data_IF_079885174667
#
_entry.id   IF_079885174667
#
_cell.length_a   1.000
_cell.length_b   1.000
_cell.length_c   1.000
_cell.angle_alpha   90.00
_cell.angle_beta   90.00
_cell.angle_gamma   90.00
#
_symmetry.space_group_name_H-M   'P 1'
#
loop_
_entity.id
_entity.type
_entity.pdbx_description
1 polymer ?
#
# COMPACT_ATOMS: atom_id res chain seq x y z
N UNK A 1 25.06 4.22 39.83
CA UNK A 1 24.36 5.89 39.65
C UNK A 1 24.80 6.29 38.09
N UNK A 2 24.01 5.56 37.23
CA UNK A 2 22.39 6.18 36.92
C UNK A 2 22.49 6.87 35.69
N UNK A 3 21.58 6.01 34.85
CA UNK A 3 21.00 6.70 33.56
C UNK A 3 21.95 7.58 32.27
N UNK A 4 21.74 7.31 31.33
CA UNK A 4 20.31 7.28 30.25
C UNK A 4 20.36 6.54 28.92
N UNK A 5 19.74 5.48 28.67
CA UNK A 5 19.85 4.58 27.25
C UNK A 5 19.01 5.95 26.58
N UNK A 6 19.66 5.99 25.51
CA UNK A 6 19.02 7.00 24.38
C UNK A 6 18.59 5.89 23.00
N UNK A 7 17.18 5.08 23.37
CA UNK A 7 16.35 3.97 22.46
C UNK A 7 15.22 4.48 22.36
N UNK A 8 15.12 5.40 21.45
CA UNK A 8 13.54 5.68 21.11
C UNK A 8 13.33 6.67 19.54
N UNK A 9 14.54 6.74 18.52
CA UNK A 9 13.98 8.29 17.77
C UNK A 9 14.43 7.65 16.39
N UNK A 10 15.34 6.51 16.26
CA UNK A 10 15.67 6.58 14.88
C UNK A 10 15.31 5.44 13.78
N UNK A 11 14.09 5.08 14.28
CA UNK A 11 13.66 3.43 13.41
C UNK A 11 12.50 3.86 12.66
N UNK A 12 11.72 4.99 12.53
CA UNK A 12 10.35 5.27 12.22
C UNK A 12 10.74 5.95 10.77
N UNK A 13 11.34 6.34 10.27
CA UNK A 13 11.67 7.11 9.54
C UNK A 13 11.50 6.96 7.75
N UNK A 14 11.13 5.84 7.41
CA UNK A 14 11.14 5.27 6.14
C UNK A 14 9.52 5.57 5.02
N UNK A 15 8.47 4.95 5.73
CA UNK A 15 7.19 5.45 5.05
C UNK A 15 7.26 6.63 5.00
N UNK A 16 7.38 6.91 6.10
CA UNK A 16 7.33 8.17 6.51
C UNK A 16 7.59 9.36 5.83
N UNK A 17 8.96 9.38 5.49
CA UNK A 17 9.72 10.06 4.39
C UNK A 17 9.26 10.09 2.82
N UNK A 18 8.87 8.44 2.72
CA UNK A 18 7.78 8.58 0.76
C UNK A 18 6.69 9.85 1.26
N UNK A 19 6.02 10.46 2.33
CA UNK A 19 5.17 10.75 2.19
C UNK A 19 5.36 12.57 1.91
N UNK A 20 6.74 12.63 1.61
CA UNK A 20 7.40 13.95 1.06
C UNK A 20 7.74 13.91 -0.28
N UNK A 21 7.63 12.57 -1.01
CA UNK A 21 8.08 12.56 -2.17
C UNK A 21 6.86 12.95 -3.30
N UNK A 22 5.47 12.70 -2.73
CA UNK A 22 4.86 13.27 -3.72
C UNK A 22 3.78 14.47 -2.52
N UNK A 23 3.48 15.04 -3.38
CA UNK A 23 2.03 15.85 -2.39
C UNK A 23 0.33 15.60 -2.52
N UNK A 24 0.49 14.10 -3.16
CA UNK A 24 -0.81 13.18 -3.25
C UNK A 24 -1.48 13.29 -1.42
N UNK A 25 -2.53 13.89 -1.69
CA UNK A 25 -3.90 14.00 -0.50
C UNK A 25 -4.94 12.63 -0.53
N UNK A 26 -5.38 12.50 0.21
CA UNK A 26 -6.18 11.08 0.48
C UNK A 26 -7.72 11.55 -0.43
N UNK A 27 -7.90 12.52 -0.60
CA UNK A 27 -8.82 13.51 -1.06
C UNK A 27 -8.64 13.15 -2.53
N UNK A 28 -7.54 13.11 -3.19
CA UNK A 28 -7.13 13.10 -4.56
C UNK A 28 -6.94 11.73 -5.02
N UNK A 29 -6.22 10.64 -4.16
CA UNK A 29 -6.44 9.20 -4.51
C UNK A 29 -7.97 8.79 -4.42
N UNK A 30 -8.69 9.15 -3.40
CA UNK A 30 -10.19 8.78 -3.65
C UNK A 30 -10.96 9.61 -4.68
N UNK A 31 -10.51 10.44 -5.55
CA UNK A 31 -10.82 10.74 -6.74
C UNK A 31 -10.38 9.98 -7.80
N UNK A 32 -9.38 9.62 -7.72
CA UNK A 32 -8.88 8.67 -8.73
C UNK A 32 -9.46 7.31 -8.30
N UNK A 33 -9.55 6.62 -7.35
CA UNK A 33 -10.15 5.37 -7.20
C UNK A 33 -12.05 5.29 -7.85
N UNK A 34 -12.29 6.46 -7.44
CA UNK A 34 -13.79 6.50 -8.07
C UNK A 34 -13.73 6.58 -9.69
N UNK A 35 -13.16 8.13 -9.90
CA UNK A 35 -12.46 7.10 -11.61
C UNK A 35 -12.27 6.10 -12.09
N UNK A 36 -11.35 5.09 -11.35
CA UNK A 36 -11.82 3.98 -11.94
C UNK A 36 -12.40 3.52 -11.61
N UNK A 37 -13.49 3.33 -10.76
CA UNK A 37 -14.37 2.22 -10.48
C UNK A 37 -15.53 2.75 -11.54
N UNK A 38 -15.87 4.26 -11.86
CA UNK A 38 -16.53 4.68 -13.04
C UNK A 38 -15.95 4.23 -14.55
N UNK A 39 -14.42 3.98 -14.51
CA UNK A 39 -13.77 3.59 -16.12
C UNK A 39 -13.88 1.79 -16.42
N UNK A 40 -13.98 1.05 -15.45
CA UNK A 40 -14.69 -0.17 -15.02
C UNK A 40 -15.63 -0.73 -14.97
N UNK A 41 -16.43 -1.65 -16.38
CA UNK A 41 -17.48 -2.45 -16.46
C UNK A 41 -17.13 -3.10 -15.05
N UNK A 42 -18.43 -3.18 -14.28
CA UNK A 42 -18.73 -3.87 -12.91
C UNK A 42 -18.45 -4.87 -12.92
N UNK A 43 -17.21 -5.23 -11.76
CA UNK A 43 -16.24 -6.88 -11.33
C UNK A 43 -15.18 -6.30 -12.23
N UNK A 44 -14.87 -5.67 -13.29
CA UNK A 44 -13.51 -5.56 -13.87
C UNK A 44 -12.65 -4.45 -12.91
N UNK A 45 -11.29 -4.95 -12.87
CA UNK A 45 -10.27 -3.57 -11.91
C UNK A 45 -9.33 -3.58 -13.02
N UNK A 46 -9.29 -3.71 -13.91
CA UNK A 46 -8.18 -3.34 -14.94
C UNK A 46 -8.27 -2.03 -15.48
N UNK A 47 -6.98 -0.96 -15.30
CA UNK A 47 -7.11 0.18 -16.06
C UNK A 47 -6.05 0.30 -16.96
N UNK A 48 -5.85 0.91 -17.75
CA UNK A 48 -5.11 1.28 -18.65
C UNK A 48 -4.97 2.80 -18.68
N UNK A 49 -3.41 3.15 -19.33
CA UNK A 49 -2.74 4.62 -19.50
C UNK A 49 -3.39 5.61 -19.57
N UNK A 50 -4.59 5.29 -20.15
CA UNK A 50 -5.49 6.28 -20.69
C UNK A 50 -6.76 6.75 -19.95
N UNK A 51 -7.38 5.52 -19.04
CA UNK A 51 -8.06 5.73 -17.50
C UNK A 51 -6.90 6.45 -16.58
N UNK A 52 -5.61 5.95 -16.06
CA UNK A 52 -4.74 6.82 -15.16
C UNK A 52 -4.41 8.26 -15.88
N UNK A 53 -4.60 8.43 -16.91
CA UNK A 53 -4.66 10.51 -17.42
C UNK A 53 -5.56 11.06 -16.82
N UNK A 54 -6.94 10.36 -17.71
CA UNK A 54 -8.61 10.70 -17.34
C UNK A 54 -8.34 11.04 -15.85
N UNK A 55 -7.99 10.06 -14.54
CA UNK A 55 -8.38 10.04 -13.12
C UNK A 55 -7.23 11.08 -13.04
N UNK A 56 -5.85 11.26 -13.23
CA UNK A 56 -5.06 12.01 -12.58
C UNK A 56 -6.00 13.12 -13.31
N UNK A 57 -5.91 14.18 -13.98
CA UNK A 57 -6.89 15.38 -14.59
C UNK A 57 -8.17 15.59 -13.73
N UNK A 58 -8.66 14.29 -13.30
CA UNK A 58 -9.87 14.40 -12.85
C UNK A 58 -9.79 14.57 -10.99
N UNK A 59 -8.74 14.26 -10.80
CA UNK A 59 -7.83 14.45 -9.27
C UNK A 59 -7.30 15.83 -9.02
N UNK A 60 -7.04 16.73 -10.30
CA UNK A 60 -6.02 17.87 -10.34
C UNK A 60 -4.66 17.54 -9.64
N UNK A 61 -4.47 16.32 -10.11
CA UNK A 61 -2.61 16.17 -9.57
C UNK A 61 -1.72 16.67 -10.09
N UNK A 62 -1.08 17.55 -9.23
CA UNK A 62 0.27 18.32 -9.58
C UNK A 62 0.93 16.91 -10.26
N UNK A 63 1.95 17.96 -11.52
CA UNK A 63 2.66 17.50 -12.98
C UNK A 63 3.81 16.40 -12.22
N UNK A 64 4.33 17.14 -11.24
CA UNK A 64 5.25 16.05 -10.49
C UNK A 64 5.23 15.03 -9.92
N UNK A 65 3.77 14.89 -9.52
CA UNK A 65 3.19 13.84 -9.02
C UNK A 65 2.53 13.07 -10.34
N UNK A 66 2.14 12.78 -11.34
CA UNK A 66 1.85 12.23 -12.82
C UNK A 66 2.44 11.61 -13.30
N UNK A 67 4.15 12.33 -13.52
CA UNK A 67 5.21 11.78 -13.70
C UNK A 67 5.34 10.52 -12.60
N UNK A 68 5.28 10.55 -11.27
CA UNK A 68 5.91 9.93 -10.27
C UNK A 68 4.72 8.59 -10.77
N UNK A 69 3.64 8.93 -10.52
CA UNK A 69 2.34 7.80 -10.84
C UNK A 69 2.82 6.79 -12.34
N UNK A 70 3.02 7.87 -13.31
CA UNK A 70 3.11 6.77 -14.47
C UNK A 70 4.57 5.88 -14.34
N UNK A 71 5.25 6.33 -14.03
CA UNK A 71 6.30 5.38 -13.40
C UNK A 71 5.97 4.13 -12.50
N UNK A 72 5.45 4.62 -11.60
CA UNK A 72 4.33 3.16 -10.47
C UNK A 72 3.77 2.75 -11.25
N UNK A 73 3.16 2.99 -12.37
CA UNK A 73 1.99 1.94 -13.35
C UNK A 73 2.71 1.25 -14.01
N UNK A 74 3.83 1.59 -14.61
CA UNK A 74 4.74 1.09 -15.32
C UNK A 74 5.90 -0.47 -14.59
N UNK A 75 5.69 0.16 -13.22
CA UNK A 75 6.13 -0.62 -12.11
C UNK A 75 5.25 -2.14 -12.09
N UNK A 76 3.54 -1.62 -11.97
CA UNK A 76 2.66 -2.64 -11.99
C UNK A 76 2.02 -3.30 -12.96
N UNK A 77 2.49 -2.78 -14.31
CA UNK A 77 2.61 -3.38 -15.56
C UNK A 77 3.84 -4.38 -15.76
N UNK A 78 4.07 -5.64 -14.84
CA UNK A 78 5.06 -6.46 -14.60
C UNK A 78 5.03 -7.41 -16.57
N UNK A 79 3.67 -7.27 -16.93
CA UNK A 79 3.05 -8.49 -18.48
C UNK A 79 3.47 -7.37 -19.28
N UNK A 80 3.46 -6.15 -19.35
CA UNK A 80 3.79 -5.44 -20.33
C UNK A 80 2.52 -5.18 -21.05
N UNK A 81 0.83 -5.81 -20.38
CA UNK A 81 -0.28 -5.99 -20.66
C UNK A 81 -0.78 -4.42 -21.48
N UNK A 82 -0.18 -3.30 -20.70
CA UNK A 82 -0.61 -2.05 -20.48
C UNK A 82 -1.84 -1.80 -20.05
N UNK A 83 -2.27 -2.71 -18.91
CA UNK A 83 -3.20 -2.74 -18.03
C UNK A 83 -2.58 -3.13 -16.73
N UNK A 84 -3.26 -2.94 -15.59
CA UNK A 84 -3.21 -3.13 -14.39
C UNK A 84 -4.09 -3.29 -13.28
N UNK A 85 -4.62 -3.67 -12.22
CA UNK A 85 -5.37 -4.41 -11.04
C UNK A 85 -5.11 -2.73 -10.67
N UNK A 86 -5.98 -1.97 -10.68
CA UNK A 86 -6.13 -0.45 -9.94
C UNK A 86 -6.44 -0.73 -8.01
N UNK A 87 -7.25 -1.91 -7.65
CA UNK A 87 -6.72 -2.26 -6.49
C UNK A 87 -5.21 -2.43 -5.66
N UNK A 88 -4.48 -3.28 -6.43
CA UNK A 88 -2.89 -2.95 -5.87
C UNK A 88 -2.54 -1.54 -6.12
N UNK A 89 -2.79 -1.13 -7.57
CA UNK A 89 -2.05 -0.06 -7.65
C UNK A 89 -2.22 0.84 -6.17
N UNK A 90 -3.69 1.31 -6.35
CA UNK A 90 -3.72 2.17 -5.15
C UNK A 90 -3.38 1.96 -3.53
N UNK A 91 -3.55 0.46 -3.83
CA UNK A 91 -3.20 0.00 -2.39
C UNK A 91 -1.67 0.66 -2.11
N UNK A 92 -0.56 0.12 -2.97
CA UNK A 92 0.47 0.52 -3.38
C UNK A 92 0.84 1.93 -3.15
N UNK A 93 0.37 3.02 -3.60
CA UNK A 93 0.59 4.39 -3.58
C UNK A 93 0.26 4.53 -1.91
N UNK A 94 -0.99 4.04 -1.15
CA UNK A 94 -1.14 4.43 0.26
C UNK A 94 0.05 5.07 1.14
N UNK A 95 1.26 4.42 1.21
CA UNK A 95 2.43 4.67 1.73
C UNK A 95 2.79 6.26 1.38
N UNK A 96 2.50 6.41 -0.38
CA UNK A 96 3.06 7.96 -0.13
C UNK A 96 1.85 8.78 0.48
N UNK A 97 1.19 8.74 0.90
CA UNK A 97 -0.10 9.53 1.45
C UNK A 97 0.46 9.89 3.23
N UNK A 98 0.18 11.12 2.92
CA UNK A 98 0.45 11.57 4.86
C UNK A 98 -0.72 10.98 5.59
N UNK A 99 0.60 10.52 6.71
CA UNK A 99 -0.24 9.73 7.91
C UNK A 99 0.42 9.54 8.80
N UNK A 100 0.20 8.64 9.93
CA UNK A 100 1.08 7.53 10.76
C UNK A 100 1.04 6.25 10.23
N UNK A 101 1.90 5.23 10.65
CA UNK A 101 1.89 4.29 9.67
C UNK A 101 0.46 3.00 9.53
N UNK A 102 -0.19 3.27 10.56
CA UNK A 102 -1.62 2.97 10.75
C UNK A 102 -2.31 3.03 10.07
N UNK A 103 -2.26 4.51 10.14
CA UNK A 103 -3.54 5.18 8.69
C UNK A 103 -3.20 5.11 7.70
N UNK A 104 -1.80 4.69 7.03
CA UNK A 104 -1.52 4.20 5.87
C UNK A 104 -1.98 3.33 5.48
N UNK A 105 -1.61 1.93 6.25
CA UNK A 105 -2.40 0.67 6.37
C UNK A 105 -3.74 0.59 5.84
N UNK A 106 -3.96 1.22 7.10
CA UNK A 106 -5.68 1.61 7.21
C UNK A 106 -5.98 1.75 5.22
N UNK A 107 -5.40 2.89 5.03
CA UNK A 107 -5.73 3.51 3.70
C UNK A 107 -5.46 2.07 2.91
N UNK A 108 -4.60 1.60 2.84
CA UNK A 108 -4.55 0.72 2.02
C UNK A 108 -5.51 -0.21 1.67
N UNK A 109 -5.82 -0.57 3.09
CA UNK A 109 -7.26 -1.62 3.01
C UNK A 109 -8.21 -0.49 2.25
N UNK A 110 -9.05 0.24 2.83
CA UNK A 110 -9.65 1.01 1.82
C UNK A 110 -9.51 1.59 0.80
N UNK A 111 -8.22 1.53 0.15
CA UNK A 111 -8.64 1.83 -1.30
C UNK A 111 -8.71 0.29 -2.06
N UNK A 112 -8.01 -0.76 -1.57
CA UNK A 112 -8.26 -1.78 -1.99
C UNK A 112 -10.29 -2.61 -1.96
N UNK A 113 -10.37 -2.28 -1.03
CA UNK A 113 -12.11 -2.50 -0.54
C UNK A 113 -12.73 -1.45 -1.63
N UNK A 114 -12.98 -1.73 -3.22
CA UNK A 114 -13.53 -0.95 -4.19
C UNK A 114 -15.37 -0.81 -3.48
N UNK A 115 -15.59 -1.96 -2.71
CA UNK A 115 -17.10 -1.97 -2.43
C UNK A 115 -17.44 -1.46 -1.38
N UNK A 116 -16.62 -0.82 -0.03
CA UNK A 116 -16.38 -0.46 1.00
C UNK A 116 -16.83 -1.41 2.11
N UNK A 117 -16.69 -2.33 1.91
CA UNK A 117 -17.38 -3.45 2.72
C UNK A 117 -17.09 -3.50 4.32
N UNK A 118 -16.11 -2.68 4.38
CA UNK A 118 -14.90 -3.04 5.84
C UNK A 118 -14.32 -4.22 5.92
N UNK A 119 -13.58 -5.06 5.21
CA UNK A 119 -13.42 -6.33 5.04
C UNK A 119 -12.54 -6.44 4.21
N UNK A 120 -11.16 -7.99 4.63
CA UNK A 120 -10.76 -8.10 3.50
C UNK A 120 -10.74 -9.57 3.74
N UNK A 121 -10.30 -10.21 2.44
CA UNK A 121 -9.72 -11.82 2.55
C UNK A 121 -8.54 -11.85 2.58
N UNK A 122 -7.61 -13.12 3.37
CA UNK A 122 -6.65 -13.18 3.37
C UNK A 122 -5.06 -12.71 2.47
N UNK A 123 -6.22 -13.31 0.82
CA UNK A 123 -5.42 -13.33 -0.52
C UNK A 123 -5.09 -11.78 -0.44
N UNK A 124 -6.37 -11.12 -0.06
CA UNK A 124 -6.15 -9.72 -0.43
C UNK A 124 -5.70 -8.86 0.25
N UNK A 125 -4.99 -9.21 1.78
CA UNK A 125 -4.57 -9.10 2.42
C UNK A 125 -2.88 -9.19 1.88
N UNK A 126 -2.50 -10.00 1.54
CA UNK A 126 -1.39 -10.59 0.85
C UNK A 126 -0.80 -9.80 -0.38
N UNK A 127 -1.97 -9.08 -1.37
CA UNK A 127 -2.02 -8.47 -2.60
C UNK A 127 -1.72 -6.71 -1.74
N UNK A 128 -2.20 -6.41 -0.92
CA UNK A 128 -2.24 -4.99 -0.63
C UNK A 128 -0.96 -4.73 0.41
N UNK A 129 -0.44 -6.16 0.97
CA UNK A 129 1.22 -5.75 1.67
C UNK A 129 1.77 -5.97 0.53
N UNK A 130 1.98 -6.97 -0.86
CA UNK A 130 3.01 -7.13 -1.50
C UNK A 130 2.87 -5.62 -2.32
N UNK A 131 1.64 -5.55 -2.69
CA UNK A 131 1.62 -3.55 -3.33
C UNK A 131 2.57 -2.25 -2.63
N UNK A 132 2.42 -2.46 -1.40
CA UNK A 132 2.77 -1.12 -0.18
C UNK A 132 4.65 -2.01 -0.73
N UNK A 133 4.90 -3.27 -0.78
CA UNK A 133 6.34 -3.51 -0.22
C UNK A 133 6.83 -3.18 -1.62
N UNK A 134 6.35 -3.23 -2.82
CA UNK A 134 6.86 -2.81 -4.47
C UNK A 134 7.00 -1.47 -4.15
N UNK A 135 5.97 -0.74 -4.00
CA UNK A 135 6.43 0.88 -3.81
C UNK A 135 7.54 1.16 -3.09
N UNK A 136 7.64 0.42 -1.83
CA UNK A 136 8.75 0.78 -0.86
C UNK A 136 9.97 0.72 -1.46
N UNK A 137 10.07 -0.80 -2.15
CA UNK A 137 11.65 -1.54 -2.38
C UNK A 137 11.84 0.03 -4.08
N UNK A 138 11.02 0.40 -4.48
CA UNK A 138 10.90 1.65 -5.87
C UNK A 138 11.67 2.85 -5.32
N UNK A 139 11.68 2.69 -3.86
CA UNK A 139 11.66 4.12 -3.22
C UNK A 139 13.55 3.67 -2.46
N UNK A 140 13.96 2.62 -2.77
CA UNK A 140 14.82 1.79 -1.43
C UNK A 140 14.80 1.80 -0.67
N UNK A 141 13.59 1.06 0.13
CA UNK A 141 13.46 0.48 1.13
C UNK A 141 13.75 -1.06 1.38
N UNK A 142 14.03 -1.28 1.90
CA UNK A 142 14.02 -2.90 2.04
C UNK A 142 13.14 -3.66 2.08
N UNK A 143 12.89 -5.01 0.81
CA UNK A 143 11.47 -5.38 1.03
C UNK A 143 11.59 -6.34 1.71
N UNK A 144 10.53 -6.94 1.91
CA UNK A 144 9.63 -7.58 2.53
C UNK A 144 9.60 -9.35 1.69
N UNK A 145 10.26 -10.53 1.98
CA UNK A 145 10.06 -11.31 1.46
C UNK A 145 9.22 -11.73 1.21
N UNK A 146 8.07 -12.68 0.55
CA UNK A 146 6.94 -13.60 0.19
C UNK A 146 6.63 -14.20 1.29
N UNK A 147 7.78 -14.82 1.68
CA UNK A 147 7.43 -15.98 3.25
C UNK A 147 7.26 -15.25 4.50
N UNK A 148 7.59 -13.68 4.09
CA UNK A 148 7.31 -12.87 5.06
C UNK A 148 5.78 -12.35 5.39
N UNK A 149 5.50 -11.99 4.18
CA UNK A 149 4.03 -11.64 3.86
C UNK A 149 3.14 -12.62 4.34
N UNK A 150 3.54 -14.07 3.59
CA UNK A 150 2.64 -15.69 4.46
C UNK A 150 2.54 -15.03 5.27
N UNK A 151 3.84 -15.06 6.12
CA UNK A 151 3.66 -15.16 7.85
C UNK A 151 2.76 -14.40 8.59
N UNK A 152 2.65 -13.05 8.25
CA UNK A 152 1.99 -11.85 8.36
C UNK A 152 0.33 -12.67 8.08
N UNK A 153 0.27 -12.67 6.97
CA UNK A 153 -1.33 -12.97 6.61
C UNK A 153 -1.93 -14.66 7.83
N UNK A 154 -1.05 -14.96 7.93
CA UNK A 154 -1.07 -16.57 8.28
C UNK A 154 -1.86 -16.02 10.18
N UNK A 155 -0.92 -14.89 10.48
CA UNK A 155 -0.68 -14.26 12.47
C UNK A 155 -2.23 -13.78 11.88
N UNK A 156 -2.21 -12.61 11.07
CA UNK A 156 -3.74 -11.66 11.16
C UNK A 156 -4.86 -12.62 11.29
N UNK A 157 -5.19 -13.74 10.60
CA UNK A 157 -5.89 -14.33 10.41
C UNK A 157 -5.94 -15.80 11.67
N UNK A 158 -5.34 -16.27 12.17
CA UNK A 158 -4.98 -16.63 13.07
C UNK A 158 -6.41 -17.08 14.42
N UNK A 159 -6.76 -15.77 14.39
CA UNK A 159 -7.93 -15.29 15.38
C UNK A 159 -9.05 -15.06 14.84
N UNK A 160 -9.16 -14.73 13.52
CA UNK A 160 -10.40 -14.82 12.82
C UNK A 160 -11.16 -16.01 13.06
N UNK A 161 -12.77 -15.98 13.20
CA UNK A 161 -13.74 -16.81 13.63
C UNK A 161 -14.12 -17.79 13.12
N UNK A 162 -13.97 -17.27 10.32
CA UNK A 162 -13.89 -17.92 9.99
C UNK A 162 -12.31 -18.31 9.17
N UNK A 163 -11.46 -17.78 9.64
CA UNK A 163 -10.25 -17.95 9.01
C UNK A 163 -10.20 -17.43 7.41
N UNK A 164 -11.37 -16.77 7.35
CA UNK A 164 -11.71 -16.41 5.84
C UNK A 164 -11.57 -15.06 5.16
N UNK A 165 -12.17 -13.87 6.36
CA UNK A 165 -12.53 -13.05 6.08
C UNK A 165 -11.97 -11.94 7.89
N UNK A 166 -11.60 -10.94 7.52
CA UNK A 166 -11.45 -9.86 8.46
C UNK A 166 -11.59 -8.63 8.78
N UNK A 167 -12.31 -7.66 9.49
CA UNK A 167 -12.67 -6.27 9.67
C UNK A 167 -10.79 -5.26 9.55
N UNK A 168 -10.56 -5.00 8.48
CA UNK A 168 -9.22 -4.42 8.79
C UNK A 168 -9.02 -3.18 9.39
N UNK A 169 -10.42 -2.50 10.31
CA UNK A 169 -10.19 -2.02 11.77
C UNK A 169 -9.88 -2.19 12.48
N UNK A 170 -10.22 -3.49 12.89
CA UNK A 170 -9.82 -4.46 13.96
C UNK A 170 -8.52 -4.93 14.06
N UNK A 171 -8.28 -5.50 12.76
CA UNK A 171 -7.21 -6.34 12.54
C UNK A 171 -5.85 -5.37 12.59
N UNK A 172 -5.95 -4.17 12.04
CA UNK A 172 -4.73 -2.80 11.56
C UNK A 172 -3.55 -2.80 13.05
N UNK A 173 -4.50 -3.17 14.05
CA UNK A 173 -3.11 -2.96 14.96
C UNK A 173 -2.47 -4.56 15.25
N UNK A 174 -2.70 -5.57 14.28
CA UNK A 174 -2.37 -6.90 14.77
C UNK A 174 -1.54 -7.19 13.11
N UNK A 175 -1.35 -6.32 12.02
CA UNK A 175 -1.27 -5.87 11.04
C UNK A 175 0.34 -5.23 11.25
N UNK A 176 -0.10 -3.85 12.22
CA UNK A 176 1.56 -3.26 12.49
C UNK A 176 1.87 -3.60 13.25
N UNK A 177 1.91 -4.47 14.38
CA UNK A 177 2.76 -4.91 15.03
C UNK A 177 3.15 -6.25 14.84
N UNK A 178 2.43 -6.71 14.04
CA UNK A 178 3.30 -8.24 13.42
C UNK A 178 4.89 -8.06 12.95
N UNK A 179 5.34 -8.72 13.50
CA UNK A 179 7.63 -9.13 13.11
C UNK A 179 7.75 -8.91 11.57
N UNK A 180 6.73 -9.57 10.94
CA UNK A 180 7.57 -9.39 9.67
C UNK A 180 6.93 -8.06 8.96
N UNK A 181 6.27 -7.50 9.26
CA UNK A 181 5.27 -5.86 9.42
C UNK A 181 5.98 -4.78 9.78
N UNK A 182 6.90 -5.52 10.74
CA UNK A 182 7.58 -4.45 11.42
C UNK A 182 9.05 -3.73 10.96
N UNK A 183 9.37 -4.87 10.17
CA UNK A 183 10.65 -5.35 9.33
C UNK A 183 10.86 -4.34 7.67
N UNK A 184 9.43 -4.33 7.29
CA UNK A 184 8.96 -3.62 6.39
C UNK A 184 8.64 -1.76 6.68
N UNK A 185 8.37 -1.02 8.00
CA UNK A 185 8.00 -0.27 8.47
C UNK A 185 9.70 0.05 8.94
N UNK A 186 10.48 -0.51 9.49
CA UNK A 186 12.06 -0.02 10.23
C UNK A 186 12.95 -0.20 9.22
N UNK A 187 12.56 -0.40 7.98
CA UNK A 187 13.92 -0.40 6.69
C UNK A 187 14.54 -1.84 7.31
N UNK A 188 14.33 -2.50 8.06
CA UNK A 188 15.14 -3.37 8.57
C UNK A 188 15.57 -4.91 7.57
N UNK A 189 14.76 -4.88 6.29
CA UNK A 189 14.67 -5.90 5.26
C UNK A 189 15.92 -6.12 4.30
N UNK A 190 15.85 -7.76 3.71
CA UNK A 190 17.31 -7.86 3.30
C UNK A 190 17.25 -6.86 2.10
N UNK A 191 18.64 -5.93 1.82
CA UNK A 191 18.53 -5.74 0.16
C UNK A 191 18.93 -6.78 -0.79
N UNK A 192 18.32 -6.98 -1.37
CA UNK A 192 17.68 -7.52 -2.77
C UNK A 192 18.66 -6.05 -3.68
N UNK A 193 19.80 -6.51 -4.01
CA UNK A 193 20.62 -6.15 -5.53
C UNK A 193 19.99 -7.52 -6.42
N UNK A 194 19.83 -7.14 -7.39
CA UNK A 194 19.66 -7.74 -8.56
C UNK A 194 21.31 -8.34 -9.23
#
# INVERSE_FOLDING_TARGET
>A
MGNATSTKGEKQLYIAAMANVTQIERKEMGMIRKSFGDACVTGAYMINRDQLADAMTAANIMPQDVEILERMFTMFDKMGAAAIDYREFLAGLAPLVRGDVKARVLFGCEMFDVNDAGTIKKHELALIVNAMNNVASWFGDPAVTPEEVDALCENVFLESKDGVVVNYGEVVHQIVEDPAFRTFLAGQGSVHYG
#
